data_IF_733286673076
#
_entry.id   IF_733286673076
#
_cell.length_a   1.000
_cell.length_b   1.000
_cell.length_c   1.000
_cell.angle_alpha   90.00
_cell.angle_beta   90.00
_cell.angle_gamma   90.00
#
_symmetry.space_group_name_H-M   'P 1'
#
loop_
_entity.id
_entity.type
_entity.pdbx_description
1 polymer ?
#
# COMPACT_ATOMS: atom_id res chain seq x y z
N UNK A 1 -18.36 24.11 17.68
CA UNK A 1 -19.61 24.05 17.48
C UNK A 1 -20.14 23.26 16.96
N UNK A 2 -20.77 21.80 16.67
CA UNK A 2 -21.20 20.73 15.66
C UNK A 2 -22.24 21.50 14.12
N UNK A 3 -22.16 20.73 13.22
CA UNK A 3 -22.81 20.79 12.65
C UNK A 3 -24.35 20.45 12.41
N UNK A 4 -25.17 20.78 12.18
CA UNK A 4 -27.19 20.27 12.26
C UNK A 4 -27.15 18.96 10.92
N UNK A 5 -28.10 18.51 11.70
CA UNK A 5 -28.51 17.30 10.08
C UNK A 5 -29.08 17.67 8.69
N UNK A 6 -29.37 18.80 8.64
CA UNK A 6 -29.54 19.79 7.35
C UNK A 6 -27.97 20.44 7.10
N UNK A 7 -27.33 20.54 7.81
CA UNK A 7 -26.27 21.10 7.00
C UNK A 7 -25.30 19.97 6.62
N UNK A 8 -25.11 18.61 7.49
CA UNK A 8 -24.87 17.52 7.28
C UNK A 8 -25.37 16.57 5.75
N UNK A 9 -26.48 17.24 5.67
CA UNK A 9 -27.04 16.51 4.53
C UNK A 9 -26.92 17.38 3.17
N UNK A 10 -26.08 19.08 3.22
CA UNK A 10 -25.87 19.90 2.48
C UNK A 10 -24.75 19.30 2.18
N UNK A 11 -23.66 19.11 2.69
CA UNK A 11 -22.27 18.56 2.96
C UNK A 11 -22.72 17.40 1.67
N UNK A 12 -23.00 16.04 2.06
CA UNK A 12 -23.53 15.34 1.24
C UNK A 12 -23.80 15.53 -0.40
N UNK A 13 -24.82 16.80 -0.65
CA UNK A 13 -25.08 16.88 -1.60
C UNK A 13 -24.11 17.82 -2.69
N UNK A 14 -23.11 18.54 -1.47
CA UNK A 14 -21.85 19.18 -2.21
C UNK A 14 -21.08 17.99 -2.72
N UNK A 15 -20.71 16.99 -2.03
CA UNK A 15 -19.55 16.16 -1.95
C UNK A 15 -20.13 15.30 -3.62
N UNK A 16 -20.97 14.97 -3.46
CA UNK A 16 -21.74 14.70 -4.66
C UNK A 16 -21.71 14.73 -6.09
N UNK A 17 -21.90 16.11 -6.09
CA UNK A 17 -21.63 17.28 -7.30
C UNK A 17 -20.59 17.77 -7.58
N UNK A 18 -19.54 17.77 -6.42
CA UNK A 18 -18.46 18.36 -6.90
C UNK A 18 -17.52 17.39 -7.66
N UNK A 19 -16.62 18.70 -8.50
CA UNK A 19 -15.54 17.93 -9.13
C UNK A 19 -14.24 17.01 -8.48
N UNK A 20 -13.77 16.21 -8.48
CA UNK A 20 -12.10 15.72 -8.05
C UNK A 20 -11.70 16.65 -7.60
N UNK A 21 -11.23 16.59 -6.14
CA UNK A 21 -10.06 17.14 -5.44
C UNK A 21 -10.91 18.51 -5.13
N UNK A 22 -11.82 18.96 -5.56
CA UNK A 22 -12.60 20.30 -5.07
C UNK A 22 -13.47 20.49 -4.02
N UNK A 23 -13.82 19.04 -3.00
CA UNK A 23 -14.10 18.83 -2.08
C UNK A 23 -13.51 19.57 -0.45
N UNK A 24 -13.92 20.58 0.55
CA UNK A 24 -13.14 21.28 1.37
C UNK A 24 -13.03 20.07 2.77
N UNK A 25 -11.60 19.58 3.37
CA UNK A 25 -11.49 18.84 4.08
C UNK A 25 -12.11 19.03 5.36
N UNK A 26 -12.32 20.40 5.17
CA UNK A 26 -12.99 20.89 6.63
C UNK A 26 -14.34 20.73 7.08
N UNK A 27 -14.83 20.29 5.32
CA UNK A 27 -16.29 20.22 5.44
C UNK A 27 -16.29 18.24 6.02
N UNK A 28 -15.78 17.58 5.13
CA UNK A 28 -15.71 15.83 5.77
C UNK A 28 -15.12 16.14 6.93
N UNK A 29 -14.06 17.19 7.37
CA UNK A 29 -14.20 16.39 8.66
C UNK A 29 -15.19 17.05 9.90
N UNK A 30 -16.11 18.09 9.45
CA UNK A 30 -17.42 18.01 9.91
C UNK A 30 -18.22 17.05 10.28
N UNK A 31 -18.14 16.29 8.64
CA UNK A 31 -19.33 15.28 8.55
C UNK A 31 -18.83 14.05 9.09
N UNK A 32 -17.49 13.67 9.49
CA UNK A 32 -17.29 12.66 10.08
C UNK A 32 -17.47 12.94 11.86
N UNK A 33 -17.26 14.08 12.66
CA UNK A 33 -17.02 14.77 13.69
C UNK A 33 -18.55 14.09 14.25
N UNK A 34 -19.46 14.50 12.99
CA UNK A 34 -21.04 14.52 13.24
C UNK A 34 -21.74 12.76 13.18
N UNK A 35 -20.62 12.39 12.38
CA UNK A 35 -21.38 10.76 12.39
C UNK A 35 -20.97 10.44 13.67
N UNK A 36 -19.55 10.48 14.04
CA UNK A 36 -19.03 10.29 15.08
C UNK A 36 -20.16 10.53 16.44
N UNK A 37 -20.42 11.65 16.42
CA UNK A 37 -21.13 12.10 17.84
C UNK A 37 -22.64 11.24 17.69
N UNK A 38 -23.49 10.92 16.23
CA UNK A 38 -24.73 10.41 16.89
C UNK A 38 -24.23 8.79 16.83
N UNK A 39 -23.19 8.11 16.72
CA UNK A 39 -22.50 6.91 16.38
C UNK A 39 -22.05 6.75 17.68
N UNK A 40 -21.16 7.14 18.68
CA UNK A 40 -20.52 6.66 19.18
C UNK A 40 -18.98 6.54 18.74
N UNK A 41 -18.64 6.44 17.54
CA UNK A 41 -17.33 5.96 17.30
C UNK A 41 -16.85 7.01 16.79
N UNK A 42 -15.43 7.53 17.13
CA UNK A 42 -14.89 8.71 16.93
C UNK A 42 -13.49 8.42 15.66
N UNK A 43 -13.22 9.22 14.68
CA UNK A 43 -12.11 8.81 13.90
C UNK A 43 -11.22 9.30 14.97
N UNK A 44 -11.16 10.49 16.33
CA UNK A 44 -10.01 10.70 16.65
C UNK A 44 -9.50 9.90 17.86
N UNK A 45 -10.39 8.85 18.25
CA UNK A 45 -9.91 7.64 18.83
C UNK A 45 -8.08 7.19 18.50
N UNK A 46 -7.92 6.33 19.60
CA UNK A 46 -6.33 5.74 19.27
C UNK A 46 -6.74 4.80 18.71
N UNK A 47 -6.29 4.55 17.60
CA UNK A 47 -6.16 3.17 16.61
C UNK A 47 -5.88 1.86 17.36
N UNK A 48 -5.01 2.34 18.36
CA UNK A 48 -4.28 0.92 19.22
C UNK A 48 -5.50 0.30 20.51
N UNK A 49 -6.50 1.46 20.46
CA UNK A 49 -7.78 1.36 21.60
C UNK A 49 -8.74 0.48 21.12
N UNK A 50 -8.74 0.45 19.35
CA UNK A 50 -9.87 -0.37 18.54
C UNK A 50 -9.51 -1.67 18.24
N UNK A 51 -10.39 -2.58 18.49
CA UNK A 51 -9.80 -4.12 18.09
C UNK A 51 -9.54 -4.42 16.52
N UNK A 52 -9.32 -5.35 15.85
CA UNK A 52 -9.49 -5.36 14.92
C UNK A 52 -9.64 -6.78 14.86
N UNK A 53 -10.21 -7.10 13.05
CA UNK A 53 -10.91 -9.05 13.31
C UNK A 53 -9.77 -9.88 12.38
N UNK A 54 -9.39 -10.66 12.79
CA UNK A 54 -8.90 -11.75 12.00
C UNK A 54 -9.66 -12.50 11.37
N UNK A 55 -9.79 -12.90 10.15
CA UNK A 55 -10.35 -13.52 9.39
C UNK A 55 -9.64 -15.11 8.58
N UNK A 56 -10.02 -15.82 7.85
CA UNK A 56 -9.18 -17.07 7.32
C UNK A 56 -8.78 -16.04 5.89
N UNK A 57 -9.22 -14.91 5.41
CA UNK A 57 -8.70 -14.63 4.42
C UNK A 57 -8.30 -12.86 4.32
N UNK A 58 -7.86 -12.92 5.45
CA UNK A 58 -7.00 -11.27 5.95
C UNK A 58 -8.17 -10.65 7.37
N UNK A 59 -7.04 -9.39 7.53
CA UNK A 59 -7.87 -8.73 8.35
C UNK A 59 -8.90 -7.64 8.02
N UNK A 60 -9.97 -7.69 8.57
CA UNK A 60 -10.43 -6.67 9.38
C UNK A 60 -10.02 -5.83 9.96
N UNK A 61 -10.20 -4.31 9.69
CA UNK A 61 -9.44 -2.79 10.45
C UNK A 61 -10.62 -2.68 11.28
N UNK A 62 -10.33 -2.19 12.01
CA UNK A 62 -10.75 -1.83 13.46
C UNK A 62 -12.27 -0.66 13.33
N UNK A 63 -13.39 -0.53 14.17
CA UNK A 63 -14.29 0.72 13.53
C UNK A 63 -13.53 2.10 13.49
N UNK A 64 -12.50 2.40 14.33
CA UNK A 64 -11.44 3.57 14.45
C UNK A 64 -11.35 3.93 13.06
N UNK A 65 -10.63 2.84 12.77
CA UNK A 65 -9.70 2.61 11.50
C UNK A 65 -10.46 2.93 10.54
N UNK A 66 -11.92 2.27 10.27
CA UNK A 66 -12.75 2.64 9.46
C UNK A 66 -13.39 4.08 9.47
N UNK A 67 -13.77 4.42 10.36
CA UNK A 67 -14.05 5.98 10.59
C UNK A 67 -12.85 7.43 9.89
N UNK A 68 -11.37 6.55 10.37
CA UNK A 68 -10.69 7.76 9.41
C UNK A 68 -10.50 7.39 7.93
N UNK A 69 -11.06 6.01 7.58
CA UNK A 69 -11.34 6.51 6.04
C UNK A 69 -12.26 7.13 5.24
N UNK A 70 -13.05 7.82 5.84
CA UNK A 70 -13.78 8.76 5.45
C UNK A 70 -13.04 10.03 5.45
N UNK A 71 -11.81 10.39 6.56
CA UNK A 71 -11.17 11.93 6.50
C UNK A 71 -10.00 11.85 4.76
N UNK A 72 -10.00 10.43 4.04
CA UNK A 72 -9.57 10.73 2.98
C UNK A 72 -10.28 11.27 2.00
N UNK A 73 -10.86 12.68 1.54
CA UNK A 73 -11.66 13.66 0.61
C UNK A 73 -11.79 13.17 -0.50
N UNK A 74 -10.70 12.35 -1.44
CA UNK A 74 -10.45 11.72 -2.36
C UNK A 74 -10.94 10.81 -2.83
N UNK A 75 -10.90 9.97 -2.22
CA UNK A 75 -11.65 8.54 -1.87
C UNK A 75 -13.05 7.98 -1.70
N UNK A 76 -13.29 9.23 -0.56
CA UNK A 76 -14.95 9.44 0.17
C UNK A 76 -15.50 9.84 -0.86
N UNK A 77 -15.31 10.82 -1.44
CA UNK A 77 -16.24 11.54 -2.80
C UNK A 77 -16.21 10.58 -3.99
N UNK A 78 -15.06 10.35 -4.67
CA UNK A 78 -15.33 9.21 -5.65
C UNK A 78 -15.96 7.71 -5.03
N UNK A 79 -15.94 7.50 -4.34
CA UNK A 79 -16.61 6.12 -3.62
C UNK A 79 -18.15 5.83 -3.85
N UNK A 80 -18.18 7.67 -2.48
CA UNK A 80 -20.01 7.77 -2.64
C UNK A 80 -20.73 8.67 -3.60
N UNK A 81 -19.62 9.18 -4.77
CA UNK A 81 -20.23 9.56 -6.41
C UNK A 81 -20.66 8.19 -7.18
N UNK A 82 -19.67 7.13 -7.11
CA UNK A 82 -19.80 6.23 -8.21
C UNK A 82 -21.06 5.16 -7.45
N UNK A 83 -21.10 5.14 -5.55
CA UNK A 83 -22.80 4.46 -5.20
C UNK A 83 -23.68 4.95 -5.81
N UNK A 84 -23.85 6.58 -5.93
CA UNK A 84 -24.87 6.98 -6.59
C UNK A 84 -25.06 7.45 -8.01
N UNK A 85 -24.00 7.15 -8.77
CA UNK A 85 -24.61 6.93 -10.15
C UNK A 85 -24.60 5.58 -10.21
N UNK A 86 -24.23 4.36 -9.62
CA UNK A 86 -24.53 3.12 -10.02
C UNK A 86 -26.07 2.54 -9.67
N UNK A 87 -26.82 3.68 -8.11
CA UNK A 87 -27.93 3.33 -8.23
C UNK A 87 -29.16 4.41 -9.34
N UNK A 88 -28.69 5.29 -9.84
CA UNK A 88 -29.11 5.68 -10.98
C UNK A 88 -29.32 5.40 -11.96
N UNK A 89 -28.19 5.04 -12.34
CA UNK A 89 -27.74 3.86 -13.39
C UNK A 89 -28.94 2.14 -13.43
N UNK A 90 -29.15 2.32 -12.51
CA UNK A 90 -29.95 1.32 -12.21
C UNK A 90 -31.96 1.23 -12.57
N UNK A 91 -31.98 2.27 -11.60
CA UNK A 91 -33.41 3.41 -11.54
C UNK A 91 -33.85 3.87 -13.38
N UNK A 92 -32.91 4.29 -13.57
CA UNK A 92 -33.41 4.73 -15.18
C UNK A 92 -33.42 3.51 -15.94
N UNK A 93 -33.02 2.38 -15.78
CA UNK A 93 -33.24 1.13 -16.47
C UNK A 93 -34.45 0.64 -16.05
N UNK A 94 -35.24 1.27 -15.19
CA UNK A 94 -36.13 1.05 -14.72
C UNK A 94 -36.34 -0.41 -13.76
N UNK A 95 -35.41 -0.23 -12.86
CA UNK A 95 -34.99 -1.65 -11.82
C UNK A 95 -36.02 -0.84 -10.67
N UNK A 96 -36.32 -1.53 -10.33
CA UNK A 96 -37.16 -1.62 -9.00
C UNK A 96 -37.69 -2.15 -8.27
N UNK A 97 -37.64 -2.84 -6.83
CA UNK A 97 -36.31 -2.03 -6.33
C UNK A 97 -34.84 -2.69 -6.64
N UNK A 98 -34.01 -1.54 -6.68
CA UNK A 98 -32.83 -1.51 -6.83
C UNK A 98 -31.85 -2.77 -5.79
N UNK A 99 -31.65 -3.67 -5.53
CA UNK A 99 -30.66 -4.43 -4.43
C UNK A 99 -29.23 -4.17 -4.21
N UNK A 100 -29.07 -3.71 -3.53
CA UNK A 100 -27.90 -3.23 -3.01
C UNK A 100 -27.55 -4.03 -2.24
N UNK A 101 -26.27 -4.73 -1.61
CA UNK A 101 -25.31 -4.82 -1.07
C UNK A 101 -23.99 -4.17 -0.72
N UNK A 102 -24.15 -4.03 0.68
CA UNK A 102 -22.84 -3.63 1.27
C UNK A 102 -22.04 -3.95 2.03
N UNK A 103 -20.70 -4.48 2.11
CA UNK A 103 -20.15 -5.23 2.76
C UNK A 103 -18.76 -4.57 3.27
N UNK A 104 -18.79 -4.61 4.37
CA UNK A 104 -17.16 -3.54 5.30
C UNK A 104 -18.00 -2.34 5.10
N UNK A 105 -19.24 -2.40 5.77
CA UNK A 105 -19.53 -0.96 5.85
C UNK A 105 -19.08 0.16 6.86
N UNK A 106 -18.08 -0.41 7.58
CA UNK A 106 -17.32 0.80 8.92
C UNK A 106 -18.78 0.50 9.77
N UNK A 107 -18.44 1.86 10.30
CA UNK A 107 -19.59 2.45 11.79
C UNK A 107 -20.53 3.60 11.11
N UNK A 108 -20.23 3.84 9.56
CA UNK A 108 -20.89 5.05 9.31
C UNK A 108 -21.98 4.50 8.04
N UNK A 109 -21.48 3.63 7.56
CA UNK A 109 -21.83 3.04 5.71
C UNK A 109 -21.39 4.15 4.89
N UNK A 110 -20.19 4.87 5.49
CA UNK A 110 -20.45 6.33 4.22
C UNK A 110 -20.49 6.23 3.15
N UNK A 111 -20.51 4.76 2.37
CA UNK A 111 -20.81 4.96 0.64
C UNK A 111 -22.20 5.04 -0.10
N UNK A 112 -23.14 4.46 1.54
CA UNK A 112 -24.93 4.08 1.30
C UNK A 112 -25.29 5.36 2.45
N UNK A 113 -25.13 5.29 3.72
CA UNK A 113 -26.11 5.70 4.34
C UNK A 113 -26.02 7.47 3.92
N UNK A 114 -25.17 8.51 4.24
CA UNK A 114 -25.34 9.48 3.96
C UNK A 114 -26.16 9.56 2.52
N UNK A 115 -25.77 8.99 1.70
CA UNK A 115 -26.00 9.41 0.14
C UNK A 115 -28.17 9.19 0.74
N UNK A 116 -28.21 7.61 0.61
CA UNK A 116 -30.05 8.28 1.39
C UNK A 116 -30.42 9.23 2.71
N UNK A 117 -29.50 9.77 3.25
CA UNK A 117 -29.92 10.84 3.90
C UNK A 117 -30.19 11.89 2.81
N UNK A 118 -29.68 11.82 2.15
CA UNK A 118 -29.72 13.52 1.27
C UNK A 118 -30.11 12.84 0.37
N UNK A 119 -31.06 12.14 -0.41
CA UNK A 119 -31.59 11.97 -1.14
C UNK A 119 -33.52 11.58 -0.74
N UNK A 120 -34.32 11.56 -1.57
CA UNK A 120 -35.88 11.46 -1.42
C UNK A 120 -35.92 9.99 -1.86
N UNK A 121 -36.54 9.05 -0.94
CA UNK A 121 -37.37 7.91 -0.93
C UNK A 121 -36.75 6.93 -2.39
N UNK A 122 -35.41 7.40 -2.41
CA UNK A 122 -35.00 5.87 -3.19
C UNK A 122 -35.74 4.68 -3.55
N UNK A 123 -36.11 3.91 -4.53
CA UNK A 123 -36.51 2.34 -4.45
C UNK A 123 -35.17 1.28 -4.69
N UNK A 124 -35.12 1.19 -3.34
CA UNK A 124 -33.95 0.53 -3.03
C UNK A 124 -34.76 -0.74 -2.00
N UNK A 125 -33.79 -2.04 -1.96
CA UNK A 125 -34.26 -2.76 -1.07
C UNK A 125 -32.16 -2.96 -0.82
N UNK A 126 -31.90 -2.85 0.35
CA UNK A 126 -30.34 -2.49 0.97
C UNK A 126 -29.90 -3.63 2.14
N UNK A 127 -28.97 -4.79 1.81
CA UNK A 127 -28.37 -5.45 2.69
C UNK A 127 -26.65 -4.62 3.21
N UNK A 128 -26.79 -4.84 4.47
CA UNK A 128 -25.63 -4.07 5.32
C UNK A 128 -24.97 -5.36 5.53
N UNK A 129 -23.39 -5.89 6.00
CA UNK A 129 -22.65 -6.67 6.24
C UNK A 129 -21.61 -6.07 6.80
N UNK A 130 -21.31 -6.46 7.87
CA UNK A 130 -20.55 -5.66 9.30
C UNK A 130 -19.67 -7.02 9.85
N UNK A 131 -18.11 -7.13 10.48
CA UNK A 131 -17.90 -8.46 11.25
C UNK A 131 -18.08 -7.94 12.68
N UNK A 132 -17.65 -6.37 12.85
CA UNK A 132 -17.70 -5.62 14.00
C UNK A 132 -19.24 -5.09 14.51
N UNK A 133 -19.46 -6.22 15.73
CA UNK A 133 -20.62 -5.48 15.96
C UNK A 133 -21.14 -4.18 17.14
N UNK A 134 -19.81 -3.30 16.99
CA UNK A 134 -19.67 -1.78 17.28
C UNK A 134 -20.42 -1.00 15.86
N UNK A 135 -19.96 -1.94 14.67
CA UNK A 135 -20.20 -1.45 13.62
C UNK A 135 -21.74 -1.51 13.22
N UNK A 136 -22.41 -2.19 13.49
CA UNK A 136 -23.54 -2.75 13.24
C UNK A 136 -24.49 -1.72 14.41
N UNK A 137 -24.36 -1.53 15.58
CA UNK A 137 -24.82 -0.55 16.17
C UNK A 137 -25.07 0.33 15.82
N UNK A 138 -23.92 1.01 15.29
CA UNK A 138 -23.59 2.57 14.92
C UNK A 138 -24.02 2.19 13.90
N UNK A 139 -24.30 1.93 13.08
CA UNK A 139 -25.11 1.80 11.17
C UNK A 139 -26.70 1.94 11.86
N UNK A 140 -27.31 0.94 12.86
CA UNK A 140 -28.49 1.27 13.30
C UNK A 140 -28.75 2.58 14.10
N UNK A 141 -27.94 3.23 14.51
CA UNK A 141 -28.34 4.27 15.51
C UNK A 141 -28.26 5.28 13.90
N UNK A 142 -27.09 5.22 13.29
CA UNK A 142 -27.55 6.51 11.88
C UNK A 142 -28.99 5.89 11.17
N UNK A 143 -29.53 4.98 10.81
CA UNK A 143 -30.59 4.46 9.83
C UNK A 143 -31.63 5.28 11.24
N UNK A 144 -32.10 4.96 12.31
CA UNK A 144 -32.81 5.49 12.95
C UNK A 144 -32.67 7.06 13.15
N UNK A 145 -31.41 8.01 13.39
CA UNK A 145 -31.28 9.53 13.03
C UNK A 145 -31.06 9.71 12.16
N UNK A 146 -31.11 9.28 10.55
CA UNK A 146 -31.93 9.70 9.79
C UNK A 146 -33.18 9.27 9.26
N UNK A 147 -33.64 8.83 10.07
CA UNK A 147 -35.24 8.57 9.98
C UNK A 147 -35.53 7.42 8.58
N UNK A 148 -34.59 6.51 7.61
CA UNK A 148 -33.75 5.77 6.76
C UNK A 148 -35.22 4.59 7.23
N UNK A 149 -35.96 4.49 8.04
CA UNK A 149 -36.85 3.01 8.57
C UNK A 149 -37.33 3.21 7.31
N UNK A 150 -37.91 3.65 6.76
CA UNK A 150 -38.60 3.44 5.66
C UNK A 150 -37.85 2.67 4.27
N UNK A 151 -36.78 2.40 4.73
CA UNK A 151 -36.11 1.96 3.32
C UNK A 151 -36.21 0.26 3.63
N UNK A 152 -35.87 -0.33 2.87
CA UNK A 152 -36.36 -2.25 3.31
C UNK A 152 -34.32 -2.32 3.78
N UNK A 153 -34.34 -2.16 4.99
CA UNK A 153 -32.80 -2.45 4.79
C UNK A 153 -32.47 -3.65 5.98
N UNK A 154 -31.52 -4.67 5.98
CA UNK A 154 -31.61 -5.95 6.38
C UNK A 154 -30.05 -4.96 7.43
N UNK A 155 -29.65 -5.18 8.13
CA UNK A 155 -28.59 -5.17 9.04
C UNK A 155 -27.96 -6.57 9.48
N UNK A 156 -26.50 -7.02 8.97
CA UNK A 156 -25.91 -8.75 9.22
C UNK A 156 -24.60 -8.29 9.90
N UNK A 157 -24.48 -8.96 10.73
CA UNK A 157 -23.46 -9.19 11.60
C UNK A 157 -22.31 -10.37 11.08
N UNK A 158 -21.74 -10.27 10.35
CA UNK A 158 -20.62 -11.20 10.40
C UNK A 158 -19.56 -11.15 9.00
N UNK A 159 -18.61 -12.14 8.98
CA UNK A 159 -17.48 -12.66 8.09
C UNK A 159 -18.17 -12.23 6.51
N UNK A 160 -17.99 -11.28 5.40
CA UNK A 160 -18.40 -11.25 4.46
C UNK A 160 -18.07 -12.14 3.08
N UNK A 161 -16.84 -12.64 3.50
CA UNK A 161 -16.33 -14.16 2.99
C UNK A 161 -17.36 -15.29 2.99
N UNK A 162 -17.92 -15.58 4.43
CA UNK A 162 -18.77 -16.58 4.51
C UNK A 162 -20.23 -16.25 3.84
N UNK A 163 -20.60 -14.91 4.41
CA UNK A 163 -22.41 -15.17 4.31
C UNK A 163 -22.76 -15.71 3.41
N UNK A 164 -24.42 -15.89 3.72
CA UNK A 164 -24.75 -16.68 3.07
C UNK A 164 -26.10 -15.77 2.60
N UNK A 165 -26.62 -15.64 1.65
CA UNK A 165 -27.84 -15.06 0.93
C UNK A 165 -29.16 -15.75 1.90
N UNK A 166 -29.84 -15.66 2.49
CA UNK A 166 -31.21 -16.01 2.91
C UNK A 166 -31.66 -16.60 1.39
N UNK A 167 -32.36 -17.73 1.58
CA UNK A 167 -33.05 -18.48 0.22
C UNK A 167 -33.84 -17.92 -0.21
N UNK A 168 -34.69 -16.90 0.51
CA UNK A 168 -35.64 -16.00 -0.12
C UNK A 168 -35.28 -14.89 -0.73
N UNK A 169 -34.36 -14.71 -0.29
CA UNK A 169 -33.63 -13.38 -0.80
C UNK A 169 -33.23 -12.98 -2.87
N UNK A 170 -33.90 -12.32 -3.29
CA UNK A 170 -33.67 -12.18 -4.52
C UNK A 170 -31.68 -11.77 -4.89
N UNK A 171 -31.33 -12.06 -5.71
CA UNK A 171 -30.09 -11.75 -6.40
C UNK A 171 -30.01 -10.10 -5.85
N UNK A 172 -28.33 -9.71 -6.66
CA UNK A 172 -27.97 -7.96 -5.90
C UNK A 172 -28.15 -7.64 -7.25
N UNK A 173 -28.63 -6.25 -7.87
CA UNK A 173 -27.85 -5.17 -8.86
C UNK A 173 -26.76 -4.82 -8.51
N UNK A 174 -26.11 -4.20 -7.41
CA UNK A 174 -25.40 -3.54 -7.31
C UNK A 174 -24.38 -4.53 -5.66
N UNK A 175 -23.09 -4.84 -5.56
CA UNK A 175 -22.68 -5.11 -4.68
C UNK A 175 -21.36 -4.31 -4.69
N UNK A 176 -21.09 -3.87 -3.29
CA UNK A 176 -20.03 -2.51 -3.25
C UNK A 176 -19.57 -3.60 -1.35
N UNK A 177 -18.14 -3.02 -1.80
CA UNK A 177 -17.20 -3.30 -0.62
C UNK A 177 -15.44 -2.66 -1.01
N UNK A 178 -15.58 -1.49 0.24
CA UNK A 178 -13.97 -0.75 0.17
C UNK A 178 -13.53 -1.20 1.43
N UNK A 179 -13.13 -2.70 1.38
CA UNK A 179 -12.21 -3.38 2.41
C UNK A 179 -10.64 -3.57 1.59
N UNK A 180 -9.70 -2.73 1.88
CA UNK A 180 -8.86 -2.70 0.72
C UNK A 180 -7.68 -1.88 1.13
N UNK A 181 -6.42 -1.74 0.74
CA UNK A 181 -5.79 -1.54 0.63
C UNK A 181 -4.61 -1.21 -0.49
N UNK A 182 -3.48 -0.61 -0.85
CA UNK A 182 -2.66 -0.19 -1.85
C UNK A 182 -2.40 -1.74 -2.41
N UNK A 183 -2.48 -2.66 -3.42
CA UNK A 183 -1.69 -3.48 -3.75
C UNK A 183 -2.52 -5.10 -3.49
N UNK A 184 -3.93 -4.32 -2.81
CA UNK A 184 -4.74 -5.37 -2.48
C UNK A 184 -3.90 -6.63 -1.18
N UNK A 185 -3.38 -5.97 -0.51
CA UNK A 185 -2.51 -6.81 0.56
C UNK A 185 -3.29 -6.25 1.94
N UNK A 186 -3.26 -7.61 2.63
CA UNK A 186 -4.16 -7.54 4.13
C UNK A 186 -5.08 -7.35 4.41
N UNK A 187 -6.33 -6.82 3.12
CA UNK A 187 -7.44 -6.55 3.61
C UNK A 187 -8.24 -7.55 2.65
N UNK A 188 -9.87 -8.02 3.09
CA UNK A 188 -10.16 -9.47 2.05
C UNK A 188 -10.95 -8.85 1.08
N UNK A 189 -10.48 -8.25 0.67
CA UNK A 189 -11.46 -7.40 -0.86
C UNK A 189 -11.28 -8.39 -1.82
N UNK A 190 -10.43 -9.56 -2.26
CA UNK A 190 -10.04 -10.10 -3.36
C UNK A 190 -11.35 -11.33 -2.62
N UNK A 191 -11.06 -11.88 -1.94
CA UNK A 191 -12.13 -12.69 -1.15
C UNK A 191 -13.58 -12.40 -1.23
N UNK A 192 -13.81 -11.08 -0.52
CA UNK A 192 -15.41 -10.57 -0.41
C UNK A 192 -15.84 -10.92 -1.76
N UNK A 193 -15.07 -10.11 -2.87
CA UNK A 193 -15.74 -10.31 -4.13
C UNK A 193 -15.61 -11.70 -4.86
N UNK A 194 -14.92 -12.65 -4.30
CA UNK A 194 -14.62 -13.96 -4.60
C UNK A 194 -16.03 -14.36 -4.29
N UNK A 195 -16.45 -13.88 -3.64
CA UNK A 195 -17.81 -14.62 -2.91
C UNK A 195 -18.99 -14.51 -2.73
N UNK A 196 -19.00 -12.92 -2.83
CA UNK A 196 -20.49 -11.91 -3.30
C UNK A 196 -20.67 -12.20 -4.70
N UNK A 197 -20.10 -12.13 -5.64
CA UNK A 197 -20.30 -12.21 -6.41
C UNK A 197 -21.30 -13.24 -7.10
N UNK A 198 -21.28 -14.17 -6.60
CA UNK A 198 -22.59 -15.56 -6.64
C UNK A 198 -23.67 -15.13 -6.72
N UNK A 199 -23.81 -14.07 -5.83
CA UNK A 199 -25.09 -13.42 -5.33
C UNK A 199 -25.35 -12.21 -6.37
N UNK A 200 -24.56 -11.85 -7.30
CA UNK A 200 -24.83 -11.03 -8.02
C UNK A 200 -25.76 -10.91 -9.55
N UNK A 201 -26.73 -10.15 -9.87
CA UNK A 201 -27.07 -10.58 -11.03
C UNK A 201 -26.23 -10.58 -12.34
N UNK A 202 -26.24 -11.32 -13.62
CA UNK A 202 -26.12 -11.03 -14.24
C UNK A 202 -25.38 -9.77 -15.30
N UNK A 203 -26.48 -8.91 -15.18
CA UNK A 203 -26.26 -7.35 -15.44
C UNK A 203 -25.76 -6.80 -14.31
N UNK A 204 -25.65 -7.07 -13.32
CA UNK A 204 -25.28 -6.74 -11.73
C UNK A 204 -24.17 -5.96 -11.73
N UNK A 205 -23.37 -5.20 -11.21
CA UNK A 205 -22.17 -4.61 -10.93
C UNK A 205 -21.87 -4.69 -9.94
N UNK A 206 -20.50 -4.57 -9.21
CA UNK A 206 -19.60 -4.63 -8.53
C UNK A 206 -18.96 -3.21 -8.00
N UNK A 207 -19.05 -2.16 -6.70
CA UNK A 207 -18.22 -1.09 -6.71
C UNK A 207 -16.95 -1.45 -4.98
N UNK A 208 -15.61 -1.08 -5.90
CA UNK A 208 -15.34 -0.93 -7.62
C UNK A 208 -15.16 -1.79 -8.69
N UNK A 209 -15.89 -1.28 -9.49
CA UNK A 209 -15.89 -2.02 -10.95
C UNK A 209 -14.62 -2.64 -11.24
N UNK A 210 -13.37 -2.11 -10.98
CA UNK A 210 -11.76 -2.82 -11.46
C UNK A 210 -10.90 -2.06 -10.54
N UNK A 211 -10.15 -2.91 -10.49
CA UNK A 211 -8.77 -2.65 -9.34
C UNK A 211 -7.71 -2.94 -9.82
N UNK A 212 -6.91 -2.11 -10.39
CA UNK A 212 -5.81 -3.01 -11.68
C UNK A 212 -4.41 -2.40 -11.04
N UNK A 213 -3.51 -3.85 -11.20
CA UNK A 213 -2.45 -3.47 -10.30
C UNK A 213 -1.34 -3.73 -11.37
N UNK A 214 -0.39 -2.77 -11.76
CA UNK A 214 0.44 -2.40 -12.58
C UNK A 214 1.65 -2.45 -11.94
N UNK A 215 2.95 -2.84 -12.51
CA UNK A 215 4.54 -3.13 -12.34
C UNK A 215 4.64 -1.74 -13.56
N UNK A 216 5.70 -1.21 -13.26
CA UNK A 216 6.73 -0.15 -13.86
C UNK A 216 8.13 -0.09 -13.48
N UNK A 217 9.01 0.11 -14.47
CA UNK A 217 10.02 0.39 -14.88
C UNK A 217 10.81 2.17 -14.73
N UNK A 218 10.72 2.09 -13.43
CA UNK A 218 11.22 4.06 -13.15
C UNK A 218 12.87 4.05 -13.00
N UNK A 219 13.50 5.55 -13.78
CA UNK A 219 14.20 5.33 -13.16
C UNK A 219 15.09 6.95 -11.90
N UNK A 220 15.76 5.84 -11.27
CA UNK A 220 16.23 6.95 -10.00
C UNK A 220 16.43 8.63 -10.11
N UNK A 221 17.00 8.59 -11.43
CA UNK A 221 17.77 10.34 -11.06
C UNK A 221 16.79 10.67 -12.40
N UNK A 222 16.45 12.13 -12.22
CA UNK A 222 16.04 12.93 -12.76
C UNK A 222 14.56 13.00 -13.89
N UNK A 223 13.65 13.27 -13.31
CA UNK A 223 12.24 13.48 -13.97
C UNK A 223 11.57 12.33 -14.62
N UNK A 224 10.33 12.69 -14.36
CA UNK A 224 9.29 11.19 -14.84
C UNK A 224 9.24 11.32 -16.59
N UNK A 225 10.50 11.63 -17.19
CA UNK A 225 10.87 11.19 -18.84
C UNK A 225 11.38 9.82 -18.58
N UNK A 226 11.49 8.98 -17.93
CA UNK A 226 12.39 7.72 -17.65
C UNK A 226 11.33 6.06 -17.09
N UNK A 227 9.70 6.37 -17.02
CA UNK A 227 9.07 5.43 -16.31
C UNK A 227 8.29 4.85 -18.03
N UNK A 228 8.03 3.16 -17.57
CA UNK A 228 8.08 2.08 -18.37
C UNK A 228 7.00 1.74 -18.16
N UNK A 229 5.76 1.28 -18.37
CA UNK A 229 5.12 0.08 -18.27
C UNK A 229 5.18 -1.02 -18.62
N UNK A 230 5.97 -1.90 -17.81
CA UNK A 230 5.66 -3.31 -17.65
C UNK A 230 5.16 -4.72 -18.10
N UNK A 231 3.57 -3.90 -17.21
CA UNK A 231 2.41 -4.51 -17.71
C UNK A 231 1.51 -4.43 -16.32
N UNK A 232 0.26 -4.80 -16.47
CA UNK A 232 -0.48 -5.65 -15.60
C UNK A 232 -0.59 -6.74 -14.97
N UNK A 233 -0.23 -6.67 -13.80
CA UNK A 233 0.18 -8.03 -13.20
C UNK A 233 -1.20 -8.64 -12.51
N UNK A 234 -1.88 -8.02 -11.85
CA UNK A 234 -3.44 -8.40 -11.15
C UNK A 234 -4.34 -7.50 -11.97
N UNK A 235 -5.60 -7.67 -11.82
CA UNK A 235 -6.87 -6.99 -12.10
C UNK A 235 -7.87 -8.12 -10.98
N UNK A 236 -8.51 -7.24 -10.02
CA UNK A 236 -9.97 -7.30 -9.55
C UNK A 236 -11.13 -6.98 -10.03
N UNK A 237 -11.71 -7.88 -11.01
CA UNK A 237 -13.10 -7.27 -11.59
C UNK A 237 -14.13 -8.18 -11.84
N UNK A 238 -15.43 -8.02 -11.94
CA UNK A 238 -16.45 -9.22 -12.29
C UNK A 238 -15.96 -10.38 -12.83
N UNK A 239 -15.58 -10.22 -14.18
CA UNK A 239 -14.65 -11.44 -14.27
C UNK A 239 -14.12 -12.28 -13.90
N UNK A 240 -12.59 -11.32 -13.50
CA UNK A 240 -12.15 -12.30 -12.34
C UNK A 240 -12.61 -12.90 -11.09
N UNK A 241 -13.39 -12.02 -10.31
CA UNK A 241 -13.87 -12.57 -8.89
C UNK A 241 -14.79 -13.41 -9.30
N UNK A 242 -16.04 -13.61 -10.31
CA UNK A 242 -16.69 -15.16 -11.12
C UNK A 242 -15.48 -16.35 -11.45
N UNK A 243 -14.68 -15.80 -11.98
CA UNK A 243 -13.47 -17.26 -12.21
C UNK A 243 -12.98 -17.55 -10.82
N UNK A 244 -12.02 -16.97 -9.92
CA UNK A 244 -12.00 -17.52 -8.79
C UNK A 244 -13.34 -18.01 -7.81
N UNK A 245 -14.47 -17.59 -8.16
CA UNK A 245 -16.05 -18.12 -7.43
C UNK A 245 -15.77 -19.89 -7.64
N UNK A 246 -15.30 -19.67 -8.77
CA UNK A 246 -15.68 -20.92 -9.38
C UNK A 246 -14.28 -22.07 -9.14
N UNK A 247 -13.72 -21.39 -8.44
CA UNK A 247 -11.96 -21.93 -8.46
C UNK A 247 -10.71 -21.95 -9.15
N UNK A 248 -11.41 -20.94 -10.38
CA UNK A 248 -10.32 -20.55 -11.19
C UNK A 248 -9.32 -19.43 -10.79
N UNK A 249 -8.16 -20.43 -10.24
CA UNK A 249 -7.18 -19.23 -9.52
C UNK A 249 -6.08 -19.13 -10.46
N UNK A 250 -6.14 -19.33 -11.61
CA UNK A 250 -5.19 -18.97 -12.47
C UNK A 250 -4.80 -17.33 -12.82
N UNK A 251 -5.64 -16.31 -12.20
CA UNK A 251 -5.32 -14.79 -12.56
C UNK A 251 -4.50 -15.09 -11.22
N UNK A 252 -4.32 -15.22 -10.03
CA UNK A 252 -3.57 -15.53 -8.93
C UNK A 252 -1.79 -15.55 -9.19
N UNK A 253 -1.62 -15.75 -10.65
CA UNK A 253 -0.43 -15.64 -10.71
C UNK A 253 0.34 -15.17 -12.24
N UNK A 254 1.55 -14.46 -12.32
CA UNK A 254 1.50 -13.61 -13.20
C UNK A 254 2.76 -13.42 -13.38
N UNK A 255 3.29 -13.30 -14.61
CA UNK A 255 4.44 -13.45 -15.15
C UNK A 255 5.22 -12.23 -16.29
N UNK A 256 5.71 -11.04 -15.26
CA UNK A 256 5.84 -9.58 -16.28
C UNK A 256 7.38 -9.62 -17.33
N UNK A 257 7.99 -9.86 -18.18
CA UNK A 257 8.39 -9.78 -19.33
C UNK A 257 9.60 -8.76 -18.94
N UNK A 258 10.81 -8.67 -18.04
CA UNK A 258 11.62 -7.68 -18.34
C UNK A 258 12.09 -6.98 -20.00
N UNK A 259 12.05 -6.34 -20.69
CA UNK A 259 12.31 -5.62 -21.71
C UNK A 259 13.47 -5.91 -22.25
N UNK A 260 14.37 -6.19 -23.80
CA UNK A 260 15.52 -5.26 -24.03
C UNK A 260 15.48 -4.06 -23.63
N UNK A 261 16.76 -3.96 -22.99
CA UNK A 261 17.42 -2.34 -22.92
C UNK A 261 18.03 -2.10 -21.46
N UNK A 262 18.50 -1.07 -21.26
CA UNK A 262 19.90 -0.95 -20.69
C UNK A 262 19.06 -0.61 -19.06
N UNK A 263 18.99 -1.11 -17.93
CA UNK A 263 17.87 -0.82 -16.89
C UNK A 263 18.77 -0.27 -15.72
N UNK A 264 19.96 -0.34 -16.12
CA UNK A 264 21.08 0.63 -14.86
C UNK A 264 20.44 1.55 -14.03
N UNK A 265 20.48 1.68 -13.14
CA UNK A 265 19.79 2.86 -12.11
C UNK A 265 18.57 3.00 -12.37
N UNK A 266 17.30 1.78 -12.89
CA UNK A 266 15.60 1.97 -12.69
C UNK A 266 15.34 0.77 -11.45
N UNK A 267 14.42 1.44 -11.13
CA UNK A 267 13.85 0.75 -9.79
C UNK A 267 12.52 0.02 -10.42
N UNK A 268 11.45 -1.10 -9.65
CA UNK A 268 10.51 -1.10 -9.99
C UNK A 268 9.65 -0.46 -8.68
N UNK A 269 8.44 0.28 -9.45
CA UNK A 269 7.31 0.42 -8.95
C UNK A 269 6.34 0.14 -9.18
N UNK A 270 5.08 -0.26 -8.43
CA UNK A 270 3.99 -1.19 -8.63
C UNK A 270 2.42 -0.04 -8.37
N UNK A 271 1.94 0.28 -8.60
CA UNK A 271 0.53 1.20 -8.93
C UNK A 271 -0.81 0.45 -8.61
N UNK A 272 -1.58 0.83 -7.75
CA UNK A 272 -3.00 0.72 -7.99
C UNK A 272 -3.74 1.62 -8.62
N UNK A 273 -4.73 1.37 -9.43
CA UNK A 273 -5.35 1.85 -10.19
C UNK A 273 -6.86 1.23 -9.95
N UNK A 274 -8.01 2.41 -9.64
CA UNK A 274 -9.24 2.31 -9.32
C UNK A 274 -10.21 2.63 -10.09
N UNK A 275 -10.93 1.95 -10.81
CA UNK A 275 -12.33 2.54 -11.06
C UNK A 275 -13.32 2.09 -10.30
N UNK A 276 -14.09 3.27 -9.99
CA UNK A 276 -15.04 2.81 -8.25
C UNK A 276 -16.03 2.98 -9.48
N UNK A 277 -16.35 3.62 -10.08
CA UNK A 277 -17.46 3.60 -11.41
C UNK A 277 -17.43 3.96 -12.50
N UNK A 278 -17.70 3.52 -13.38
CA UNK A 278 -17.63 4.01 -15.34
C UNK A 278 -16.58 4.51 -15.40
N UNK A 279 -16.44 6.43 -15.46
CA UNK A 279 -15.40 6.92 -15.08
C UNK A 279 -14.68 7.98 -14.26
N UNK A 280 -15.50 7.66 -12.83
CA UNK A 280 -15.09 8.10 -11.63
C UNK A 280 -13.49 6.80 -11.29
N UNK A 281 -12.55 8.00 -11.55
CA UNK A 281 -11.29 6.89 -10.97
C UNK A 281 -10.35 7.13 -9.82
N UNK A 282 -9.14 6.56 -9.48
CA UNK A 282 -8.53 6.71 -8.45
C UNK A 282 -7.34 5.91 -9.28
N UNK A 283 -6.66 6.74 -8.92
CA UNK A 283 -4.93 6.76 -9.29
C UNK A 283 -4.03 6.90 -8.44
N UNK A 284 -2.68 6.99 -8.89
CA UNK A 284 -1.63 7.15 -8.07
C UNK A 284 -1.42 8.92 -7.65
N UNK A 285 -1.50 8.82 -6.11
CA UNK A 285 -1.26 9.57 -5.32
C UNK A 285 -2.54 10.05 -5.09
N UNK A 286 -4.08 9.81 -5.50
CA UNK A 286 -5.08 10.50 -4.95
C UNK A 286 -5.31 10.03 -3.37
N UNK A 287 -5.14 8.54 -3.22
CA UNK A 287 -5.53 8.49 -1.75
C UNK A 287 -4.51 7.35 -1.71
N UNK A 288 -4.68 7.06 0.11
CA UNK A 288 -3.83 5.88 0.43
C UNK A 288 -3.87 4.43 -0.32
N UNK A 289 -5.25 4.22 -0.84
CA UNK A 289 -5.20 3.11 -2.18
C UNK A 289 -4.02 3.12 -3.02
N UNK A 290 -3.75 4.28 -3.30
CA UNK A 290 -3.10 4.06 -4.72
C UNK A 290 -1.71 4.75 -4.51
N UNK A 291 -1.34 4.54 -3.32
CA UNK A 291 0.13 4.81 -2.84
C UNK A 291 1.12 3.70 -3.34
N UNK A 292 2.30 3.83 -4.69
CA UNK A 292 2.69 3.18 -5.16
C UNK A 292 4.19 2.93 -4.83
N UNK A 293 4.38 1.42 -4.83
CA UNK A 293 4.93 0.59 -3.66
C UNK A 293 6.26 0.28 -4.59
N UNK A 294 7.28 0.97 -4.03
CA UNK A 294 8.71 1.14 -4.75
C UNK A 294 9.49 0.28 -4.10
N UNK A 295 10.07 -0.92 -5.02
CA UNK A 295 11.17 -1.47 -4.83
C UNK A 295 12.82 -1.07 -4.96
N UNK A 296 13.66 -0.71 -4.20
CA UNK A 296 14.86 -0.19 -4.29
C UNK A 296 15.95 -1.01 -5.17
N UNK A 297 16.35 -0.18 -5.89
CA UNK A 297 17.61 -0.72 -6.84
C UNK A 297 18.37 -2.21 -6.09
N UNK A 298 18.83 -2.42 -5.36
CA UNK A 298 19.25 -3.17 -4.61
C UNK A 298 18.43 -4.57 -4.64
N UNK A 299 17.20 -4.13 -4.15
CA UNK A 299 16.22 -5.48 -4.00
C UNK A 299 16.00 -6.18 -5.49
N UNK A 300 16.36 -5.44 -6.34
CA UNK A 300 15.39 -6.13 -7.61
C UNK A 300 16.48 -6.61 -8.85
N UNK A 301 16.30 -7.68 -9.28
CA UNK A 301 17.64 -8.00 -10.55
C UNK A 301 17.11 -7.94 -11.78
N UNK A 302 17.20 -7.01 -13.17
CA UNK A 302 16.45 -6.41 -13.66
C UNK A 302 17.19 -6.78 -15.14
N UNK A 303 17.19 -8.21 -14.83
CA UNK A 303 17.98 -8.86 -16.48
C UNK A 303 16.74 -8.72 -17.53
N UNK A 304 17.22 -8.77 -18.40
CA UNK A 304 16.26 -8.27 -19.59
C UNK A 304 16.10 -9.31 -20.08
N UNK A 305 14.89 -9.98 -20.88
CA UNK A 305 14.07 -10.95 -21.01
C UNK A 305 13.85 -12.48 -20.02
N UNK A 306 14.01 -11.52 -19.07
CA UNK A 306 13.50 -13.09 -17.67
C UNK A 306 12.40 -12.17 -16.75
N UNK A 307 11.71 -13.06 -16.59
CA UNK A 307 10.30 -12.63 -15.94
C UNK A 307 10.10 -12.27 -14.52
N UNK A 308 9.58 -11.20 -14.30
CA UNK A 308 9.42 -10.84 -12.87
C UNK A 308 7.97 -11.71 -12.13
N UNK A 309 7.95 -12.49 -11.65
CA UNK A 309 7.02 -13.57 -10.96
C UNK A 309 6.14 -12.55 -10.19
N UNK A 310 4.81 -12.87 -9.74
CA UNK A 310 3.51 -12.04 -9.20
C UNK A 310 2.72 -13.39 -8.67
N UNK A 311 2.70 -13.45 -7.74
CA UNK A 311 1.82 -15.03 -6.88
C UNK A 311 1.20 -14.00 -5.74
N UNK A 312 -0.09 -13.84 -6.17
CA UNK A 312 -1.50 -13.69 -4.70
C UNK A 312 -1.79 -15.02 -3.70
N UNK A 313 -1.14 -14.56 -2.47
CA UNK A 313 -1.13 -15.77 -1.85
C UNK A 313 -1.74 -14.97 -0.52
N UNK A 314 -2.45 -15.81 0.13
CA UNK A 314 -3.59 -15.49 1.35
C UNK A 314 -3.03 -16.64 2.54
N UNK A 315 -2.08 -16.70 3.02
CA UNK A 315 -2.12 -17.78 4.60
C UNK A 315 -2.33 -16.63 5.68
N UNK A 316 -3.79 -16.54 6.13
CA UNK A 316 -3.72 -14.89 6.92
C UNK A 316 -3.77 -13.73 6.57
N UNK A 317 -2.84 -13.33 6.01
CA UNK A 317 -2.74 -11.69 5.04
C UNK A 317 -2.76 -11.84 4.13
N UNK A 318 -3.63 -11.45 3.12
CA UNK A 318 -3.73 -11.46 1.58
C UNK A 318 -2.44 -10.25 1.33
N UNK A 319 -1.26 -10.96 0.47
CA UNK A 319 -0.13 -10.30 -0.02
C UNK A 319 -0.24 -10.75 -1.82
N UNK A 320 1.01 -9.66 -2.34
CA UNK A 320 1.54 -10.88 -2.96
C UNK A 320 3.22 -10.91 -3.03
N UNK A 321 3.48 -12.23 -3.15
CA UNK A 321 5.18 -12.82 -3.14
C UNK A 321 5.67 -12.41 -4.43
N UNK A 322 6.36 -11.47 -4.82
CA UNK A 322 6.73 -10.88 -5.99
C UNK A 322 8.36 -11.42 -6.03
N UNK A 323 8.65 -12.09 -6.94
CA UNK A 323 10.02 -13.16 -7.02
C UNK A 323 10.66 -12.15 -8.51
N UNK A 324 12.05 -11.37 -7.92
CA UNK A 324 12.83 -10.79 -9.26
C UNK A 324 13.64 -12.48 -9.85
N UNK A 325 14.35 -11.58 -10.80
CA UNK A 325 15.49 -12.87 -11.83
C UNK A 325 16.15 -12.93 -10.50
N UNK A 326 17.31 -14.10 -10.05
CA UNK A 326 18.37 -13.94 -9.57
C UNK A 326 19.55 -13.28 -10.44
N UNK A 327 20.10 -12.69 -9.87
CA UNK A 327 21.65 -12.56 -10.68
C UNK A 327 22.73 -13.58 -10.35
N UNK A 328 22.78 -13.80 -11.94
CA UNK A 328 23.89 -14.68 -12.46
C UNK A 328 25.09 -13.87 -11.84
N UNK A 329 26.23 -14.18 -10.59
CA UNK A 329 26.71 -13.99 -10.44
C UNK A 329 28.58 -14.37 -10.97
N UNK A 330 28.84 -13.08 -11.61
CA UNK A 330 30.25 -13.21 -12.33
C UNK A 330 31.45 -13.12 -11.36
N UNK A 331 32.36 -13.70 -11.49
CA UNK A 331 33.72 -13.52 -10.22
C UNK A 331 34.14 -12.38 -10.69
N UNK A 332 34.35 -11.26 -9.84
CA UNK A 332 35.23 -10.40 -10.77
C UNK A 332 36.39 -10.35 -10.91
N UNK A 333 37.27 -9.84 -11.47
CA UNK A 333 38.92 -10.07 -11.93
C UNK A 333 39.15 -8.44 -11.03
N UNK A 334 38.27 -7.58 -10.42
CA UNK A 334 38.39 -6.33 -9.58
C UNK A 334 39.52 -6.17 -8.18
N UNK A 335 40.54 -5.80 -8.48
CA UNK A 335 41.01 -5.95 -7.33
C UNK A 335 40.86 -4.75 -6.49
N UNK A 336 40.40 -4.84 -5.46
CA UNK A 336 40.16 -3.58 -4.44
C UNK A 336 41.46 -2.74 -4.24
N UNK A 337 41.07 -1.64 -3.92
CA UNK A 337 42.33 -0.62 -3.52
C UNK A 337 43.49 -1.30 -2.49
N UNK A 338 44.89 -0.59 -2.44
CA UNK A 338 45.72 -0.95 -1.32
C UNK A 338 44.95 -0.50 0.00
N UNK A 339 45.71 -1.35 1.02
CA UNK A 339 44.98 -0.77 2.50
C UNK A 339 45.91 1.06 2.59
N UNK A 340 46.56 1.12 2.04
CA UNK A 340 47.79 2.10 1.45
C UNK A 340 47.16 3.61 0.99
N UNK A 341 46.03 3.40 0.17
CA UNK A 341 46.15 4.30 -0.26
C UNK A 341 44.73 5.27 0.34
N UNK A 342 44.87 6.13 0.19
CA UNK A 342 44.63 7.47 0.86
C UNK A 342 43.26 8.12 0.29
N UNK A 343 41.87 8.62 1.09
CA UNK A 343 41.74 10.15 0.28
C UNK A 343 42.21 11.30 1.34
N UNK A 344 41.33 11.78 0.96
CA UNK A 344 41.28 13.10 2.00
C UNK A 344 41.26 13.38 3.03
N UNK A 345 40.76 12.45 4.10
CA UNK A 345 40.87 12.19 5.24
C UNK A 345 42.39 11.88 5.86
N UNK A 346 43.06 11.34 4.82
CA UNK A 346 44.27 10.49 5.68
C UNK A 346 44.07 9.18 5.59
N UNK A 347 42.60 8.88 6.22
CA UNK A 347 42.68 7.37 6.80
C UNK A 347 43.05 6.15 5.88
N UNK A 348 43.94 5.19 6.55
CA UNK A 348 44.47 4.04 5.68
C UNK A 348 42.85 2.84 5.84
N UNK A 349 42.63 2.27 4.58
CA UNK A 349 41.79 0.92 4.39
C UNK A 349 40.60 1.86 4.43
N UNK A 350 40.02 2.66 4.72
CA UNK A 350 38.72 2.97 4.25
C UNK A 350 38.21 3.01 2.88
N UNK A 351 38.80 3.69 1.72
CA UNK A 351 38.68 3.69 0.51
C UNK A 351 38.63 2.23 0.33
N UNK A 352 39.41 1.16 0.75
CA UNK A 352 39.26 -0.09 0.33
C UNK A 352 37.77 -0.51 1.32
N UNK A 353 37.51 -0.33 2.13
CA UNK A 353 36.34 -1.17 3.00
C UNK A 353 35.25 -0.42 2.10
N UNK A 354 35.08 0.84 1.11
CA UNK A 354 34.20 1.60 0.66
C UNK A 354 33.97 0.37 -0.20
N UNK A 355 35.40 0.99 -1.41
CA UNK A 355 35.35 0.26 -2.57
C UNK A 355 34.48 -1.32 -2.72
N UNK A 356 34.92 -1.85 -1.43
CA UNK A 356 34.52 -3.06 -1.19
C UNK A 356 32.85 -3.16 -1.01
N UNK A 357 32.75 -2.99 -0.05
CA UNK A 357 31.12 -2.21 0.12
C UNK A 357 30.28 -2.12 -1.22
N UNK A 358 30.86 -1.22 -1.91
CA UNK A 358 30.19 -1.01 -2.90
C UNK A 358 30.18 -2.13 -3.95
N UNK A 359 31.13 -2.56 -4.61
CA UNK A 359 31.35 -3.73 -4.90
C UNK A 359 30.35 -4.89 -4.89
N UNK A 360 30.65 -5.04 -3.61
CA UNK A 360 29.23 -6.06 -3.43
C UNK A 360 27.89 -5.98 -3.14
N UNK A 361 27.54 -4.47 -3.14
CA UNK A 361 26.79 -3.90 -3.34
C UNK A 361 25.62 -3.97 -4.93
N UNK A 362 27.05 -4.54 -5.65
CA UNK A 362 27.16 -4.99 -7.02
C UNK A 362 27.50 -5.99 -7.74
N UNK A 363 27.05 -6.87 -6.45
CA UNK A 363 27.06 -8.59 -6.95
C UNK A 363 28.21 -8.92 -6.78
N UNK A 364 28.76 -8.63 -6.40
CA UNK A 364 30.33 -9.18 -6.45
C UNK A 364 30.57 -9.26 -4.97
N UNK A 365 31.22 -10.59 -4.81
CA UNK A 365 31.72 -11.83 -4.32
C UNK A 365 33.14 -11.37 -3.67
N UNK A 366 33.17 -10.30 -2.48
CA UNK A 366 34.78 -10.77 -1.42
C UNK A 366 35.12 -11.78 -0.33
N UNK A 367 35.91 -12.56 -0.17
CA UNK A 367 36.22 -13.29 1.01
C UNK A 367 37.14 -11.95 1.86
N UNK A 368 36.74 -12.06 3.10
CA UNK A 368 37.59 -10.67 3.83
C UNK A 368 37.81 -11.95 4.75
N UNK A 369 39.38 -11.75 4.99
CA UNK A 369 40.31 -12.37 6.18
C UNK A 369 39.83 -11.91 6.96
N UNK A 370 39.62 -13.19 8.39
CA UNK A 370 38.82 -12.33 9.28
C UNK A 370 39.47 -11.53 10.07
N UNK A 371 41.16 -11.77 10.20
CA UNK A 371 41.87 -10.38 10.71
C UNK A 371 41.40 -8.57 10.38
N UNK A 372 41.26 -8.98 8.79
CA UNK A 372 40.83 -7.46 7.96
C UNK A 372 39.66 -7.07 8.27
N UNK A 373 38.59 -8.11 8.74
CA UNK A 373 37.11 -7.29 9.77
C UNK A 373 37.32 -6.95 10.96
N UNK A 374 38.31 -7.37 11.68
CA UNK A 374 38.58 -7.27 12.85
C UNK A 374 39.61 -6.17 13.08
N UNK A 375 39.95 -5.70 11.89
CA UNK A 375 40.78 -4.70 12.24
C UNK A 375 39.95 -3.47 11.73
N UNK A 376 39.15 -3.90 10.89
CA UNK A 376 38.03 -2.39 10.43
C UNK A 376 37.20 -2.26 11.46
N UNK A 377 36.41 -3.23 12.34
CA UNK A 377 35.87 -2.92 13.43
C UNK A 377 36.32 -1.79 14.28
N UNK A 378 37.84 -1.82 14.95
CA UNK A 378 38.63 -1.17 15.57
C UNK A 378 38.81 0.04 14.69
N UNK A 379 38.96 0.31 13.54
CA UNK A 379 38.81 1.24 13.08
C UNK A 379 37.57 2.45 13.26
N UNK A 380 36.44 2.04 13.13
CA UNK A 380 35.56 2.36 13.04
C UNK A 380 34.95 3.04 15.03
N UNK A 381 35.17 2.36 15.97
CA UNK A 381 35.92 2.49 17.37
C UNK A 381 36.75 3.61 17.68
N UNK A 382 37.45 3.87 16.74
CA UNK A 382 38.37 4.81 16.68
C UNK A 382 38.15 5.96 16.16
N UNK A 383 37.41 5.93 15.40
CA UNK A 383 36.67 7.06 15.10
C UNK A 383 35.11 7.35 15.63
N UNK A 384 34.82 6.68 16.31
CA UNK A 384 33.31 6.86 17.50
C UNK A 384 32.47 6.46 17.02
N UNK A 385 32.52 5.09 15.33
CA UNK A 385 31.11 5.10 15.06
C UNK A 385 31.34 3.93 14.99
N UNK A 386 29.53 3.22 14.72
CA UNK A 386 29.43 1.79 14.81
C UNK A 386 29.20 1.47 13.72
N UNK A 387 29.72 0.07 13.68
CA UNK A 387 29.53 -0.69 12.18
C UNK A 387 28.51 -0.21 11.48
N UNK A 388 27.05 -0.37 11.89
CA UNK A 388 25.73 -0.04 11.59
C UNK A 388 25.57 1.50 11.09
N UNK A 389 25.80 2.45 11.65
CA UNK A 389 26.42 3.91 10.97
C UNK A 389 26.88 3.54 9.62
N UNK A 390 28.34 3.08 10.06
CA UNK A 390 28.96 2.81 8.53
C UNK A 390 28.75 2.10 7.43
N UNK A 391 28.38 1.19 7.60
CA UNK A 391 27.82 -0.03 7.18
C UNK A 391 26.42 0.45 5.55
N UNK A 392 25.35 0.75 7.21
CA UNK A 392 23.94 1.38 6.16
C UNK A 392 24.68 2.86 5.34
N UNK A 393 25.51 3.65 5.74
CA UNK A 393 26.07 4.94 4.56
C UNK A 393 27.00 4.50 3.36
N UNK A 394 28.17 3.14 3.59
CA UNK A 394 28.93 2.65 2.54
C UNK A 394 27.39 2.35 1.33
N UNK A 395 26.49 1.84 2.38
CA UNK A 395 24.96 1.18 1.18
C UNK A 395 24.58 2.07 0.76
N UNK A 396 24.36 3.19 0.88
CA UNK A 396 23.53 4.16 0.56
C UNK A 396 24.62 5.44 -0.63
N UNK A 397 25.49 5.27 -0.30
CA UNK A 397 26.64 6.31 -1.07
C UNK A 397 26.91 5.59 -2.56
N UNK A 398 27.10 6.19 -3.47
CA UNK A 398 27.79 5.54 -4.49
C UNK A 398 29.36 6.02 -5.01
N UNK A 399 29.47 6.96 -3.96
CA UNK A 399 31.06 7.20 -4.48
C UNK A 399 32.13 7.61 -3.49
N UNK A 400 33.18 7.50 -3.19
CA UNK A 400 33.88 7.44 -1.85
C UNK A 400 34.28 8.80 -1.27
N UNK A 401 33.94 9.73 -2.44
CA UNK A 401 34.12 11.11 -1.71
C UNK A 401 33.18 11.74 -1.21
N UNK A 402 31.93 11.31 -1.24
CA UNK A 402 30.70 11.97 -0.67
C UNK A 402 30.82 10.89 0.71
N UNK A 403 31.04 9.85 0.53
CA UNK A 403 31.16 8.51 2.15
C UNK A 403 32.64 9.24 3.02
N UNK A 404 33.44 9.73 2.50
CA UNK A 404 34.62 10.46 2.91
C UNK A 404 34.38 11.78 3.45
N UNK A 405 33.48 12.35 2.64
CA UNK A 405 32.46 13.82 3.10
C UNK A 405 31.77 13.83 4.68
N UNK A 406 31.12 12.23 4.52
CA UNK A 406 29.67 11.69 5.81
C UNK A 406 31.03 11.77 6.47
N UNK A 407 31.95 10.86 6.91
CA UNK A 407 33.02 10.13 7.85
C UNK A 407 33.19 11.75 8.11
N UNK A 408 33.25 12.77 7.96
CA UNK A 408 34.61 14.14 8.59
C UNK A 408 33.64 14.38 9.11
N UNK A 409 32.35 14.94 8.19
CA UNK A 409 31.39 15.58 9.00
C UNK A 409 30.74 14.64 10.30
N UNK A 410 30.84 13.20 10.35
CA UNK A 410 30.66 12.77 11.79
C UNK A 410 32.34 13.27 12.89
N UNK A 411 32.86 12.75 12.15
CA UNK A 411 34.10 12.78 13.49
C UNK A 411 34.82 14.24 13.80
N UNK A 412 34.49 14.74 12.74
CA UNK A 412 35.58 16.60 12.74
C UNK A 412 36.16 16.60 11.79
N UNK A 413 37.12 17.88 11.96
CA UNK A 413 38.34 18.21 11.30
C UNK A 413 39.28 17.00 12.61
N UNK A 414 39.88 16.25 12.02
CA UNK A 414 40.91 15.54 12.12
C UNK A 414 42.20 16.16 11.96
N UNK A 415 43.07 16.23 13.36
CA UNK A 415 44.78 16.62 13.20
C UNK A 415 45.29 15.81 12.05
N UNK A 416 46.55 16.12 11.54
CA UNK A 416 47.74 15.42 10.91
C UNK A 416 48.22 14.77 12.07
N UNK A 417 48.43 14.69 13.78
CA UNK A 417 48.89 14.07 14.31
C UNK A 417 47.96 12.90 14.81
N UNK A 418 46.67 13.47 15.01
CA UNK A 418 45.13 12.65 15.02
C UNK A 418 45.44 11.35 14.06
N UNK A 419 45.52 11.63 13.08
CA UNK A 419 44.98 10.69 11.82
C UNK A 419 46.13 9.84 11.75
N UNK A 420 47.65 10.14 12.31
CA UNK A 420 49.13 9.47 12.03
C UNK A 420 48.48 8.26 13.12
N UNK A 421 48.20 8.43 14.14
CA UNK A 421 47.90 8.28 15.48
C UNK A 421 46.37 6.61 15.26
N UNK A 422 45.49 7.22 14.61
CA UNK A 422 44.55 6.13 14.29
C UNK A 422 45.40 5.25 12.98
N UNK A 423 46.08 5.76 12.11
CA UNK A 423 46.66 4.66 11.28
C UNK A 423 47.47 4.23 11.59
N UNK A 424 48.71 4.23 12.53
CA UNK A 424 49.73 3.30 13.64
C UNK A 424 48.72 2.48 13.86
N UNK A 425 47.68 2.76 14.93
CA UNK A 425 46.86 1.69 15.60
C UNK A 425 46.09 0.46 14.69
N UNK A 426 45.54 1.10 13.70
CA UNK A 426 45.29 0.56 12.38
C UNK A 426 46.33 -0.30 12.16
N UNK A 427 47.04 -0.70 11.65
CA UNK A 427 48.16 -1.59 11.00
C UNK A 427 48.92 -2.15 12.38
N UNK A 428 49.40 -2.08 13.21
CA UNK A 428 49.70 -2.37 14.47
C UNK A 428 48.13 -3.45 14.37
N UNK A 429 46.90 -3.17 14.16
CA UNK A 429 46.18 -3.91 14.98
C UNK A 429 45.90 -5.07 13.85
N UNK A 430 45.99 -4.73 12.34
CA UNK A 430 46.11 -5.36 11.30
C UNK A 430 47.08 -5.95 11.24
N UNK A 431 48.58 -6.30 11.42
CA UNK A 431 49.75 -6.97 11.69
C UNK A 431 49.37 -7.90 12.57
N UNK A 432 48.88 -7.03 14.05
CA UNK A 432 49.10 -8.72 15.24
C UNK A 432 47.47 -9.67 15.03
N UNK A 433 46.87 -9.27 13.94
CA UNK A 433 45.27 -9.94 13.97
C UNK A 433 45.81 -11.25 12.55
N UNK A 434 46.96 -10.40 11.70
CA UNK A 434 47.28 -11.34 10.46
C UNK A 434 48.53 -12.67 11.27
N UNK A 435 49.07 -12.59 12.21
CA UNK A 435 49.94 -13.47 12.94
C UNK A 435 49.28 -14.48 13.63
N UNK A 436 48.03 -14.48 14.19
CA UNK A 436 47.44 -15.11 15.08
C UNK A 436 46.07 -15.81 14.28
#
# INVERSE_FOLDING_TARGET
MGISKEQFIGFVKTLLRAKKSTVAKAEIKAMVDYLGKVTGVFSSTDMNASEKAQTASGVAISPVQAAKCFEETVRTQIFCQGVAQAIQDKITKNISPVRVLYAGTGPYATLLLPLLAASDNLPLEITLIDIHKENINAVNKLINHFDLEHYNISVNQGDATLWQKPPSQSDFDIVISETMTALLKREPQVYIFKHLVRYLKPCGVMIPEDVSLKAWLTKVEGERQGTQLLGEFFRLDKQTSLALSQGDHGSFKSNLTIPHGDWSGYTVNLTTDIIVYRNLTLTEGDCSLNIAFNFSPYDVVLEQNHPICFEYVAPQSPDFSILFPKAQWQASSYTLPDSSELGKLGLVHLKRTFQRAYMVKRGERFTIAPHEWHAELGLYEMLGLSCAQVSSKMYELENYDEFETWIGAQVGKLSETQTQTINTAFLAKLEALEQN
#
